data_IF_573822993847
#
_entry.id   IF_573822993847
#
_cell.length_a   1.000
_cell.length_b   1.000
_cell.length_c   1.000
_cell.angle_alpha   90.00
_cell.angle_beta   90.00
_cell.angle_gamma   90.00
#
_symmetry.space_group_name_H-M   'P 1'
#
loop_
_entity.id
_entity.type
_entity.pdbx_description
1 polymer ?
#
# COMPACT_ATOMS: atom_id res chain seq x y z
N UNK A 1 0.40 -10.02 20.42
CA UNK A 1 1.62 -9.59 20.15
C UNK A 1 2.76 -9.61 20.93
N UNK A 2 3.24 -11.04 20.58
CA UNK A 2 4.05 -12.22 21.40
C UNK A 2 5.59 -11.75 21.74
N UNK A 3 5.76 -10.36 20.57
CA UNK A 3 7.43 -10.16 20.37
C UNK A 3 8.13 -9.48 21.08
N UNK A 4 7.43 -8.88 22.38
CA UNK A 4 8.41 -8.02 22.97
C UNK A 4 8.99 -9.09 24.38
N UNK A 5 8.33 -10.34 24.41
CA UNK A 5 8.69 -11.19 25.59
C UNK A 5 10.04 -11.71 24.96
N UNK A 6 10.02 -12.43 23.83
CA UNK A 6 11.05 -12.80 23.51
C UNK A 6 12.38 -11.98 22.63
N UNK A 7 12.38 -10.96 22.59
CA UNK A 7 13.21 -9.47 22.53
C UNK A 7 14.33 -9.66 23.47
N UNK A 8 14.14 -9.59 24.95
CA UNK A 8 15.25 -9.34 25.97
C UNK A 8 16.08 -10.72 25.97
N UNK A 9 16.05 -11.96 25.80
CA UNK A 9 16.36 -12.82 25.52
C UNK A 9 17.41 -13.04 24.29
N UNK A 10 16.92 -12.72 23.10
CA UNK A 10 17.55 -12.35 22.17
C UNK A 10 18.56 -11.34 22.03
N UNK A 11 18.20 -10.17 22.76
CA UNK A 11 19.39 -9.29 23.04
C UNK A 11 20.33 -9.65 24.01
N UNK A 12 20.07 -10.06 25.38
CA UNK A 12 21.34 -10.64 25.79
C UNK A 12 21.94 -12.09 25.73
N UNK A 13 21.97 -12.73 25.30
CA UNK A 13 22.38 -13.90 24.70
C UNK A 13 23.26 -13.89 23.28
N UNK A 14 24.09 -14.83 23.21
CA UNK A 14 25.17 -14.59 21.55
C UNK A 14 24.41 -15.80 20.74
N UNK A 15 23.30 -14.86 20.35
CA UNK A 15 21.97 -15.86 19.44
C UNK A 15 23.01 -15.91 18.26
N UNK A 16 23.05 -16.97 17.08
CA UNK A 16 23.48 -16.61 15.71
C UNK A 16 21.87 -15.90 14.65
N UNK A 17 22.09 -15.05 14.02
CA UNK A 17 21.22 -14.66 13.35
C UNK A 17 20.15 -16.11 12.23
N UNK A 18 21.23 -17.06 12.11
CA UNK A 18 20.21 -18.00 11.45
C UNK A 18 19.19 -18.85 12.38
N UNK A 19 19.73 -18.78 13.63
CA UNK A 19 18.70 -19.82 14.43
C UNK A 19 17.70 -18.57 14.63
N UNK A 20 17.67 -17.34 15.05
CA UNK A 20 16.97 -16.08 14.74
C UNK A 20 15.40 -16.28 13.23
N UNK A 21 16.46 -16.73 12.09
CA UNK A 21 15.68 -17.07 10.74
C UNK A 21 14.86 -18.23 10.93
N UNK A 22 15.26 -18.92 11.77
CA UNK A 22 14.44 -20.40 11.92
C UNK A 22 13.15 -20.39 12.58
N UNK A 23 13.39 -19.76 13.95
CA UNK A 23 12.29 -19.14 14.69
C UNK A 23 11.23 -18.08 13.42
N UNK A 24 11.44 -17.30 13.36
CA UNK A 24 11.06 -16.36 12.38
C UNK A 24 10.29 -17.59 11.32
N UNK A 25 10.73 -18.22 10.50
CA UNK A 25 9.83 -19.12 9.36
C UNK A 25 9.14 -19.91 10.23
N UNK A 26 9.23 -20.32 11.95
CA UNK A 26 8.08 -21.10 12.18
C UNK A 26 6.73 -20.29 12.36
N UNK A 27 6.97 -19.07 13.20
CA UNK A 27 6.17 -17.81 13.01
C UNK A 27 5.80 -17.96 12.29
N UNK A 28 5.92 -17.62 10.74
CA UNK A 28 5.51 -17.00 9.58
C UNK A 28 4.36 -18.45 9.31
N UNK A 29 5.14 -19.55 9.80
CA UNK A 29 4.26 -20.45 9.21
C UNK A 29 2.74 -20.59 9.78
N UNK A 30 2.63 -20.46 10.98
CA UNK A 30 1.41 -20.47 11.54
C UNK A 30 0.69 -18.49 11.53
N UNK A 31 1.63 -17.75 10.98
CA UNK A 31 0.88 -16.28 10.96
C UNK A 31 0.31 -16.41 9.48
N UNK A 32 0.72 -17.68 8.41
CA UNK A 32 -0.27 -17.33 7.08
C UNK A 32 -1.18 -18.30 7.51
N UNK A 33 -1.06 -19.82 8.16
CA UNK A 33 -2.24 -19.86 8.80
C UNK A 33 -3.38 -19.52 9.37
N UNK A 34 -3.06 -18.50 10.18
CA UNK A 34 -3.94 -17.72 10.72
C UNK A 34 -4.67 -16.80 9.86
N UNK A 35 -4.27 -15.84 9.13
CA UNK A 35 -4.32 -15.05 8.17
C UNK A 35 -4.97 -16.21 6.96
N UNK A 36 -5.62 -16.88 7.12
CA UNK A 36 -5.93 -17.71 5.66
C UNK A 36 -5.17 -17.59 4.56
N UNK A 37 -3.73 -17.80 4.62
CA UNK A 37 -3.44 -17.18 3.30
C UNK A 37 -2.28 -18.53 2.93
N UNK A 38 -2.07 -18.99 1.68
CA UNK A 38 -1.04 -20.09 1.69
C UNK A 38 0.40 -19.91 1.80
N UNK A 39 0.44 -21.22 2.15
CA UNK A 39 2.08 -21.08 2.79
C UNK A 39 3.42 -20.48 1.76
N UNK A 40 2.63 -20.09 0.38
CA UNK A 40 3.95 -19.33 -0.73
C UNK A 40 4.05 -18.22 -0.60
N UNK A 41 3.00 -16.84 -0.05
CA UNK A 41 2.70 -16.25 0.18
C UNK A 41 4.02 -15.55 0.79
N UNK A 42 5.00 -14.46 -0.01
CA UNK A 42 6.23 -14.37 0.28
C UNK A 42 6.54 -13.10 2.10
N UNK A 43 7.33 -13.45 2.79
CA UNK A 43 7.65 -12.56 3.73
C UNK A 43 7.68 -11.22 3.56
N UNK A 44 7.96 -10.90 2.12
CA UNK A 44 8.08 -9.44 1.82
C UNK A 44 6.33 -8.69 2.21
N UNK A 45 5.59 -9.39 1.82
CA UNK A 45 3.84 -9.14 1.77
C UNK A 45 3.76 -8.77 3.63
N UNK A 46 4.53 -9.78 5.03
CA UNK A 46 4.31 -9.75 5.89
C UNK A 46 4.61 -8.45 6.74
N UNK A 47 6.07 -8.06 6.22
CA UNK A 47 7.10 -7.11 6.60
C UNK A 47 7.59 -5.97 6.62
N UNK A 48 7.41 -5.86 5.14
CA UNK A 48 7.99 -4.51 3.86
C UNK A 48 7.09 -3.46 4.24
N UNK A 49 7.57 -2.45 4.48
CA UNK A 49 6.73 -1.34 5.09
C UNK A 49 6.57 -0.55 4.09
N UNK A 50 7.21 -0.64 2.73
CA UNK A 50 7.20 -0.22 1.74
C UNK A 50 5.70 -1.05 0.43
N UNK A 51 5.65 -2.11 0.96
CA UNK A 51 4.09 -2.76 0.60
C UNK A 51 3.05 -1.88 0.04
N UNK A 52 2.43 -2.04 -1.04
CA UNK A 52 0.88 -1.59 -1.05
C UNK A 52 0.11 -1.60 -0.45
N UNK A 53 -0.16 -3.03 0.44
CA UNK A 53 -1.00 -3.53 1.18
C UNK A 53 0.30 -3.73 2.69
N UNK A 54 0.24 -3.19 3.50
CA UNK A 54 0.91 -2.74 4.85
C UNK A 54 0.40 -3.76 5.90
N UNK A 55 0.89 -4.76 6.33
CA UNK A 55 0.21 -5.84 7.53
C UNK A 55 1.13 -4.97 8.62
N UNK A 56 0.30 -4.89 10.02
CA UNK A 56 1.09 -5.07 10.83
C UNK A 56 1.98 -5.80 11.89
N UNK A 57 2.40 -6.39 11.35
CA UNK A 57 3.32 -7.75 11.47
C UNK A 57 4.85 -6.86 11.68
N UNK A 58 5.18 -7.86 12.51
CA UNK A 58 7.23 -7.46 12.62
C UNK A 58 8.12 -8.52 12.44
N UNK A 59 8.73 -8.24 11.29
CA UNK A 59 9.88 -9.23 11.58
C UNK A 59 10.59 -9.14 13.22
N UNK A 60 10.67 -10.94 13.43
CA UNK A 60 11.52 -10.94 14.88
C UNK A 60 12.97 -10.95 14.63
N UNK A 61 13.70 -10.86 13.16
CA UNK A 61 14.81 -11.26 12.67
C UNK A 61 15.08 -9.68 12.69
N UNK A 62 14.31 -8.75 12.25
CA UNK A 62 14.31 -7.47 11.92
C UNK A 62 14.90 -6.82 13.35
N UNK A 63 13.72 -7.06 14.30
CA UNK A 63 13.75 -6.66 15.68
C UNK A 63 15.04 -7.01 16.75
N UNK A 64 15.53 -8.23 15.93
CA UNK A 64 16.91 -8.90 16.56
C UNK A 64 18.02 -8.29 15.99
N UNK A 65 18.16 -7.75 14.76
CA UNK A 65 19.20 -7.05 14.30
C UNK A 65 19.07 -5.23 14.85
N UNK A 66 18.00 -5.18 15.00
CA UNK A 66 17.99 -3.41 15.54
C UNK A 66 18.33 -3.44 17.28
N UNK A 67 17.79 -5.02 17.55
CA UNK A 67 18.43 -4.98 18.88
C UNK A 67 19.98 -5.25 19.43
N UNK A 68 20.58 -5.67 19.01
CA UNK A 68 21.93 -6.26 18.40
C UNK A 68 22.80 -4.71 18.14
N UNK A 69 22.42 -4.03 16.71
CA UNK A 69 22.96 -3.10 16.75
C UNK A 69 22.36 -1.41 17.91
N UNK A 70 21.61 -1.83 18.44
CA UNK A 70 20.97 -0.92 19.59
C UNK A 70 21.93 -0.83 20.89
N UNK A 71 22.59 -2.49 21.59
CA UNK A 71 23.06 -2.86 22.51
C UNK A 71 24.72 -2.29 21.61
N UNK A 72 25.06 -3.02 20.98
CA UNK A 72 26.68 -2.15 20.45
C UNK A 72 26.86 -0.49 20.57
N UNK A 73 25.93 0.29 20.00
CA UNK A 73 26.25 1.46 19.99
C UNK A 73 25.85 1.76 21.60
N UNK A 74 25.14 1.82 22.29
CA UNK A 74 25.22 1.65 23.78
C UNK A 74 26.29 1.68 24.28
N UNK A 75 27.42 -0.12 24.40
CA UNK A 75 28.31 -0.18 24.73
C UNK A 75 29.57 1.15 24.49
N UNK A 76 29.68 1.12 23.18
CA UNK A 76 30.23 2.40 22.74
C UNK A 76 30.65 3.66 22.95
N UNK A 77 29.08 4.13 23.28
CA UNK A 77 28.93 5.19 23.95
C UNK A 77 29.10 5.18 25.73
N UNK A 78 28.95 4.38 26.27
CA UNK A 78 28.75 4.23 27.71
C UNK A 78 29.66 5.05 28.14
N UNK A 79 29.14 5.21 29.40
CA UNK A 79 29.97 6.51 30.37
C UNK A 79 31.33 5.72 31.37
N UNK A 80 30.64 4.11 31.30
CA UNK A 80 31.69 3.46 32.08
C UNK A 80 33.02 3.28 31.67
N UNK A 81 33.74 3.36 32.00
CA UNK A 81 35.46 3.46 32.14
C UNK A 81 35.69 1.90 31.31
N UNK A 82 35.69 1.02 32.21
CA UNK A 82 35.82 -0.46 32.28
C UNK A 82 35.05 -0.89 30.82
N UNK A 83 33.84 -0.69 30.34
CA UNK A 83 33.07 -0.90 29.75
C UNK A 83 33.49 -0.59 28.05
N UNK A 84 34.22 0.75 28.11
CA UNK A 84 34.97 1.27 27.15
C UNK A 84 36.09 0.59 26.69
N UNK A 85 36.72 0.57 27.95
CA UNK A 85 38.11 -0.11 27.78
C UNK A 85 37.71 -1.52 27.37
N UNK A 86 36.78 -2.75 27.63
CA UNK A 86 37.02 -4.03 27.26
C UNK A 86 36.36 -3.82 25.93
N UNK A 87 35.24 -3.15 25.39
CA UNK A 87 34.53 -3.05 24.45
C UNK A 87 33.89 -4.36 24.05
N UNK A 88 33.13 -4.94 24.80
CA UNK A 88 32.46 -6.37 24.15
C UNK A 88 31.88 -6.48 22.85
N UNK A 89 32.84 -7.77 22.30
CA UNK A 89 32.34 -8.11 20.90
C UNK A 89 30.88 -9.29 21.46
N UNK A 90 29.81 -8.61 20.71
CA UNK A 90 28.55 -8.83 20.24
C UNK A 90 28.82 -10.45 19.09
N UNK A 91 28.74 -11.57 19.80
CA UNK A 91 28.54 -12.99 18.54
C UNK A 91 27.15 -13.13 17.76
N UNK A 92 27.39 -12.36 16.79
CA UNK A 92 26.10 -12.46 15.82
C UNK A 92 25.66 -14.16 14.36
N UNK A 93 26.95 -14.38 14.56
CA UNK A 93 27.04 -15.59 14.11
C UNK A 93 27.69 -15.01 12.63
N UNK A 94 28.22 -16.16 11.53
CA UNK A 94 28.81 -15.88 10.18
C UNK A 94 28.02 -15.06 9.15
N UNK A 95 26.79 -15.19 9.33
CA UNK A 95 25.81 -14.77 8.22
C UNK A 95 25.51 -12.99 8.21
N UNK A 96 25.73 -12.81 9.14
CA UNK A 96 25.44 -11.46 9.47
C UNK A 96 26.11 -10.96 10.99
N UNK A 97 27.24 -9.64 10.74
CA UNK A 97 27.82 -9.42 11.59
C UNK A 97 26.80 -7.83 12.25
N UNK A 98 27.01 -7.34 13.64
CA UNK A 98 26.24 -6.19 13.43
C UNK A 98 27.64 -5.42 13.60
N UNK A 99 28.67 -5.54 13.97
CA UNK A 99 29.60 -4.01 13.60
C UNK A 99 29.71 -3.67 12.41
N UNK A 100 29.83 -4.17 11.19
CA UNK A 100 29.77 -3.95 10.31
C UNK A 100 28.64 -3.42 9.57
N UNK A 101 27.41 -4.04 10.04
CA UNK A 101 25.50 -3.60 9.64
C UNK A 101 25.72 -1.74 10.18
N UNK A 102 26.25 -1.44 11.57
CA UNK A 102 25.98 -0.72 12.05
C UNK A 102 27.56 0.49 11.57
N UNK A 103 28.51 0.14 11.27
CA UNK A 103 29.77 0.98 10.36
C UNK A 103 28.93 1.54 9.44
N UNK A 104 28.21 0.24 8.20
CA UNK A 104 27.44 0.07 7.21
C UNK A 104 26.46 1.83 7.28
N UNK A 105 25.46 1.35 8.24
CA UNK A 105 24.88 2.78 8.47
C UNK A 105 25.35 3.97 8.98
N UNK A 106 26.46 4.09 9.75
CA UNK A 106 27.23 5.14 9.81
C UNK A 106 27.76 6.04 8.60
N UNK A 107 28.28 5.09 7.71
CA UNK A 107 28.49 5.82 6.26
C UNK A 107 27.33 6.01 5.96
N UNK A 108 26.07 5.62 5.89
CA UNK A 108 25.25 5.82 5.05
C UNK A 108 24.79 7.01 5.41
N UNK A 109 25.16 7.34 6.63
CA UNK A 109 24.53 8.89 7.23
C UNK A 109 25.21 9.52 6.96
N UNK A 110 26.31 9.36 7.33
CA UNK A 110 27.61 10.55 6.68
C UNK A 110 27.01 10.65 5.30
N UNK A 111 27.20 9.60 4.65
CA UNK A 111 26.39 10.04 2.72
C UNK A 111 25.51 11.01 2.26
N UNK A 112 24.39 11.03 3.18
CA UNK A 112 23.10 11.52 3.63
C UNK A 112 23.31 12.76 3.91
N UNK A 113 24.78 12.93 4.80
CA UNK A 113 24.53 14.48 5.45
C UNK A 113 25.42 15.33 4.29
N UNK A 114 26.36 14.89 3.54
CA UNK A 114 26.53 14.98 3.09
C UNK A 114 25.81 15.82 1.36
N UNK A 115 25.20 14.77 0.95
CA UNK A 115 24.00 14.66 0.25
C UNK A 115 23.43 16.37 0.29
N UNK A 116 23.15 16.55 1.60
CA UNK A 116 21.90 17.09 2.28
C UNK A 116 20.68 16.66 2.03
N UNK A 117 19.72 17.40 2.49
CA UNK A 117 18.33 16.88 2.09
C UNK A 117 17.91 17.41 0.58
N UNK A 118 17.60 16.28 0.16
CA UNK A 118 16.81 16.61 -1.12
C UNK A 118 15.30 16.79 -1.49
N UNK A 119 14.77 17.70 -2.21
CA UNK A 119 13.57 18.06 -2.34
C UNK A 119 12.73 16.33 -2.95
N UNK A 120 11.82 15.72 -1.66
CA UNK A 120 11.35 14.45 -2.43
C UNK A 120 9.91 14.82 -2.35
N UNK A 121 9.22 15.90 -2.23
CA UNK A 121 7.87 16.24 -2.10
C UNK A 121 7.87 17.80 -2.56
N UNK A 122 6.35 18.62 -3.03
CA UNK A 122 6.11 19.60 -3.71
C UNK A 122 5.61 20.75 -2.65
N UNK A 123 6.29 20.01 -0.98
CA UNK A 123 6.22 21.65 -0.07
C UNK A 123 7.35 22.32 0.16
N UNK A 124 8.34 22.06 -1.07
CA UNK A 124 9.65 22.95 -1.18
C UNK A 124 10.29 22.70 -0.24
N UNK A 125 11.58 24.04 -0.59
CA UNK A 125 13.10 23.71 0.64
C UNK A 125 12.45 24.36 1.97
N UNK A 126 13.18 23.65 2.69
CA UNK A 126 12.65 24.05 4.42
C UNK A 126 11.73 23.70 5.00
N UNK A 127 10.47 23.20 4.56
CA UNK A 127 9.05 22.69 5.44
C UNK A 127 9.72 21.18 6.05
N UNK A 128 10.82 20.86 5.88
CA UNK A 128 11.06 19.25 6.67
C UNK A 128 12.22 19.73 7.51
N UNK A 129 12.23 19.13 8.62
CA UNK A 129 13.18 20.30 9.63
C UNK A 129 14.35 19.15 9.52
N UNK A 130 15.84 19.38 8.87
CA UNK A 130 16.67 18.41 8.81
C UNK A 130 17.56 17.92 10.25
N UNK A 131 17.61 16.72 10.07
CA UNK A 131 18.30 15.94 11.23
C UNK A 131 19.60 15.40 11.10
N UNK A 132 20.89 16.41 11.22
CA UNK A 132 22.26 16.38 10.86
C UNK A 132 22.78 15.08 11.63
N UNK A 133 23.25 14.14 11.23
CA UNK A 133 23.91 13.07 11.57
C UNK A 133 24.97 13.64 12.85
N UNK A 134 25.83 14.61 12.09
CA UNK A 134 27.17 15.26 12.98
C UNK A 134 26.49 16.16 14.56
N UNK A 135 25.21 16.50 14.19
CA UNK A 135 24.65 17.48 15.53
C UNK A 135 23.65 16.50 16.43
N UNK A 136 23.65 15.81 15.90
CA UNK A 136 22.92 14.76 16.51
C UNK A 136 23.64 13.72 17.65
N UNK A 137 23.34 13.50 18.91
CA UNK A 137 23.97 13.06 20.10
C UNK A 137 23.01 12.05 21.01
N UNK A 138 23.64 10.93 21.56
CA UNK A 138 23.24 9.84 22.73
C UNK A 138 22.45 9.25 21.79
N UNK A 139 20.86 9.24 22.47
CA UNK A 139 19.54 8.47 21.73
C UNK A 139 19.34 8.70 20.53
N UNK A 140 19.19 10.37 19.75
CA UNK A 140 18.46 10.34 19.23
C UNK A 140 19.78 9.75 17.58
N UNK A 141 21.54 9.74 18.08
CA UNK A 141 21.94 9.31 17.28
C UNK A 141 21.93 7.88 16.63
N UNK A 142 21.64 7.38 18.11
CA UNK A 142 21.47 5.56 18.39
C UNK A 142 20.03 5.41 16.94
N UNK A 143 18.89 6.43 17.35
CA UNK A 143 17.69 6.12 16.60
C UNK A 143 17.76 6.17 15.00
N UNK A 144 18.35 7.29 14.95
CA UNK A 144 19.05 7.72 13.01
C UNK A 144 19.85 6.23 12.83
N UNK A 145 20.89 5.36 13.80
CA UNK A 145 21.37 4.36 12.91
C UNK A 145 20.26 3.12 12.82
N UNK A 146 19.37 3.36 13.84
CA UNK A 146 18.71 1.70 13.81
C UNK A 146 17.38 2.23 12.69
N UNK A 147 17.34 3.30 12.33
CA UNK A 147 16.74 3.72 11.24
C UNK A 147 16.52 3.29 9.65
N UNK A 148 18.22 3.39 10.21
CA UNK A 148 19.03 3.45 8.33
C UNK A 148 19.00 1.40 8.39
N UNK A 149 19.18 0.79 9.68
CA UNK A 149 19.41 -1.04 9.40
C UNK A 149 17.70 -1.12 8.83
N UNK A 150 16.91 -0.80 9.49
CA UNK A 150 15.46 -0.73 9.38
C UNK A 150 15.10 -0.47 7.42
N UNK A 151 15.23 0.97 7.29
CA UNK A 151 15.45 1.51 5.37
C UNK A 151 16.36 0.28 4.79
N UNK A 152 17.40 -0.42 5.28
CA UNK A 152 18.31 -1.09 4.40
C UNK A 152 17.17 -2.31 4.22
N UNK A 153 16.98 -3.12 5.58
CA UNK A 153 16.17 -4.07 5.52
C UNK A 153 15.04 -4.29 4.57
N UNK A 154 14.13 -3.20 4.49
CA UNK A 154 12.67 -2.95 3.62
C UNK A 154 13.72 -2.70 2.35
N UNK A 155 14.45 -1.94 2.22
CA UNK A 155 15.20 -1.74 0.47
C UNK A 155 15.46 -3.49 -0.18
N UNK A 156 16.06 -4.09 0.91
CA UNK A 156 16.38 -5.64 0.42
C UNK A 156 14.99 -6.36 0.17
N UNK A 157 13.73 -6.06 1.16
CA UNK A 157 12.59 -6.51 0.64
C UNK A 157 11.85 -6.39 -0.66
N UNK A 158 11.84 -4.80 -0.75
CA UNK A 158 11.67 -4.43 -2.49
C UNK A 158 12.28 -4.86 -3.32
N UNK A 159 13.44 -4.69 -3.50
CA UNK A 159 14.34 -5.87 -4.16
C UNK A 159 14.04 -7.13 -4.62
N UNK A 160 14.13 -7.90 -3.63
CA UNK A 160 13.34 -8.94 -3.76
C UNK A 160 12.31 -9.59 -4.32
N UNK A 161 11.14 -8.05 -4.29
CA UNK A 161 9.34 -7.89 -4.53
C UNK A 161 9.66 -7.54 -6.25
N UNK A 162 10.68 -7.36 -6.78
CA UNK A 162 10.52 -6.75 -7.81
C UNK A 162 11.22 -7.79 -8.34
N UNK A 163 11.96 -8.91 -8.20
CA UNK A 163 12.37 -10.18 -8.70
C UNK A 163 10.86 -11.20 -8.27
N UNK A 164 9.68 -10.85 -8.11
CA UNK A 164 8.97 -11.84 -7.80
C UNK A 164 7.79 -11.39 -9.02
N UNK A 165 7.67 -11.69 -9.99
CA UNK A 165 6.59 -11.32 -11.01
C UNK A 165 5.52 -11.20 -10.86
N UNK A 166 5.22 -12.27 -9.89
CA UNK A 166 3.57 -12.70 -9.01
C UNK A 166 3.16 -11.82 -8.10
N UNK A 167 3.69 -12.00 -7.05
CA UNK A 167 3.32 -11.50 -5.99
C UNK A 167 3.80 -10.22 -5.74
N UNK A 168 4.91 -9.77 -6.67
CA UNK A 168 5.47 -8.13 -6.78
C UNK A 168 5.24 -7.31 -7.21
N UNK A 169 3.59 -7.81 -8.31
CA UNK A 169 3.09 -6.66 -9.29
C UNK A 169 3.07 -5.29 -8.86
N UNK A 170 2.65 -5.13 -7.38
CA UNK A 170 2.73 -4.15 -6.27
C UNK A 170 3.73 -3.15 -6.62
N UNK A 171 5.02 -3.56 -7.09
CA UNK A 171 5.90 -2.06 -7.10
C UNK A 171 6.08 -1.68 -8.19
N UNK A 172 5.12 -2.47 -9.28
CA UNK A 172 4.69 -1.57 -10.30
C UNK A 172 3.49 -0.63 -10.28
N UNK A 173 2.95 -0.24 -9.02
CA UNK A 173 1.94 0.42 -9.54
C UNK A 173 1.67 2.02 -8.41
N UNK A 174 2.38 2.26 -9.37
CA UNK A 174 3.32 3.87 -8.72
C UNK A 174 2.05 5.12 -8.46
N UNK A 175 0.89 4.91 -9.37
CA UNK A 175 -0.26 5.45 -9.16
C UNK A 175 -1.17 4.87 -7.73
N UNK A 176 -1.17 4.20 -7.34
CA UNK A 176 -1.58 3.38 -5.63
C UNK A 176 -1.26 3.84 -4.60
N UNK A 177 -2.37 4.07 -4.06
CA UNK A 177 -2.07 4.45 -2.01
C UNK A 177 -1.98 3.31 -1.58
N UNK A 178 -0.66 3.78 -1.26
CA UNK A 178 -0.51 2.22 0.32
C UNK A 178 -1.76 2.65 1.34
N UNK A 179 -2.10 1.44 1.43
CA UNK A 179 -2.88 0.83 2.56
C UNK A 179 -2.31 0.35 3.60
N UNK A 180 -2.31 0.79 4.97
CA UNK A 180 -2.20 0.24 6.20
C UNK A 180 -3.00 -0.26 6.93
N UNK A 181 -2.85 -1.56 7.07
CA UNK A 181 -3.66 -2.30 8.31
C UNK A 181 -3.03 -2.30 10.15
N UNK A 182 -3.89 -1.69 10.73
CA UNK A 182 -3.87 -1.56 12.09
C UNK A 182 -3.96 -2.62 12.56
N UNK A 183 -3.17 -3.49 14.07
CA UNK A 183 -3.65 -4.69 14.78
C UNK A 183 -5.40 -5.29 14.68
N UNK A 184 -5.54 -3.65 14.86
CA UNK A 184 -6.97 -2.86 15.67
C UNK A 184 -8.24 -3.63 14.18
N UNK A 185 -7.51 -3.43 13.08
CA UNK A 185 -8.31 -3.51 11.69
C UNK A 185 -8.33 -4.99 11.29
N UNK A 186 -7.01 -5.85 11.87
CA UNK A 186 -7.48 -7.26 11.79
C UNK A 186 -7.77 -7.93 12.82
N UNK A 187 -8.16 -7.55 14.07
CA UNK A 187 -8.81 -8.27 15.08
C UNK A 187 -10.35 -7.92 14.56
N UNK A 188 -11.00 -6.93 13.89
CA UNK A 188 -12.05 -6.38 13.79
C UNK A 188 -12.47 -6.97 12.26
N UNK A 189 -11.60 -7.30 11.38
CA UNK A 189 -11.89 -7.84 10.10
C UNK A 189 -12.76 -9.46 10.33
N UNK A 190 -13.57 -9.40 9.18
CA UNK A 190 -14.02 -10.91 9.34
C UNK A 190 -13.02 -11.76 8.71
N UNK A 191 -12.44 -13.28 9.09
CA UNK A 191 -11.22 -13.61 8.80
C UNK A 191 -11.61 -13.94 7.24
N UNK A 192 -12.66 -13.99 6.28
CA UNK A 192 -12.12 -14.45 4.93
C UNK A 192 -12.08 -12.87 4.17
N UNK A 193 -12.34 -12.13 5.28
CA UNK A 193 -11.91 -10.75 4.18
C UNK A 193 -10.53 -10.49 4.28
N UNK A 194 -9.79 -10.76 5.21
CA UNK A 194 -8.56 -10.62 5.35
C UNK A 194 -7.66 -11.30 4.60
N UNK A 195 -8.22 -12.86 4.09
CA UNK A 195 -7.62 -13.95 3.53
C UNK A 195 -7.46 -12.95 2.11
N UNK A 196 -8.76 -12.57 1.57
CA UNK A 196 -9.22 -12.14 0.52
C UNK A 196 -8.56 -11.06 0.19
N UNK A 197 -8.48 -9.95 1.05
CA UNK A 197 -7.39 -9.00 0.78
C UNK A 197 -5.82 -9.34 0.81
N UNK A 198 -5.58 -9.54 1.34
CA UNK A 198 -4.43 -10.08 1.05
C UNK A 198 -3.89 -11.26 -0.71
N UNK A 199 -4.80 -12.12 -0.02
CA UNK A 199 -5.02 -12.81 -1.92
C UNK A 199 -5.33 -12.31 -2.81
N UNK A 200 -5.76 -10.83 -2.80
CA UNK A 200 -6.13 -9.89 -3.97
C UNK A 200 -4.80 -9.35 -4.42
N UNK A 201 -4.07 -8.59 -3.68
CA UNK A 201 -2.89 -7.59 -3.67
C UNK A 201 -1.93 -8.84 -4.12
N UNK A 202 -1.85 -9.50 -3.62
CA UNK A 202 -0.07 -10.76 -4.24
C UNK A 202 -0.55 -11.87 -4.89
N UNK A 203 -1.91 -11.55 -6.10
CA UNK A 203 -1.98 -12.73 -7.10
C UNK A 203 -1.94 -13.69 -6.76
N UNK A 204 -3.20 -14.35 -5.45
CA UNK A 204 -3.31 -15.66 -4.90
C UNK A 204 -4.59 -16.01 -4.76
N UNK A 205 -5.58 -15.15 -5.42
CA UNK A 205 -6.65 -16.18 -5.67
C UNK A 205 -6.84 -17.24 -6.86
N UNK A 206 -8.07 -17.43 -6.81
CA UNK A 206 -8.03 -18.66 -7.75
C UNK A 206 -8.30 -18.16 -9.23
N UNK A 207 -7.68 -17.47 -9.99
CA UNK A 207 -7.65 -17.43 -11.17
C UNK A 207 -7.58 -18.54 -12.14
N UNK A 208 -7.95 -18.63 -13.38
CA UNK A 208 -7.71 -19.65 -14.07
C UNK A 208 -6.14 -19.86 -14.38
N UNK A 209 -5.14 -18.63 -14.73
CA UNK A 209 -4.05 -19.00 -14.77
C UNK A 209 -3.52 -19.15 -13.45
N UNK A 210 -3.76 -18.85 -12.52
CA UNK A 210 -3.10 -19.70 -10.65
C UNK A 210 -3.65 -20.61 -10.71
N UNK A 211 -4.74 -21.51 -11.02
CA UNK A 211 -5.23 -22.94 -11.12
C UNK A 211 -4.38 -23.71 -12.03
N UNK A 212 -4.06 -23.22 -13.52
CA UNK A 212 -3.11 -23.91 -13.99
C UNK A 212 -1.48 -23.88 -13.34
N UNK A 213 -1.13 -22.83 -13.05
CA UNK A 213 0.13 -22.66 -11.93
C UNK A 213 -0.08 -23.81 -11.05
N UNK A 214 -1.27 -24.26 -9.92
CA UNK A 214 -1.35 -25.18 -9.10
C UNK A 214 -1.65 -26.66 -9.38
N UNK A 215 -1.32 -26.73 -11.10
CA UNK A 215 -2.05 -28.07 -11.32
C UNK A 215 -3.46 -28.55 -11.02
N UNK A 216 -4.24 -27.36 -11.06
CA UNK A 216 -5.66 -27.58 -11.17
C UNK A 216 -6.32 -27.44 -11.99
N UNK A 217 -6.08 -27.01 -13.40
CA UNK A 217 -6.45 -26.84 -14.31
C UNK A 217 -5.23 -26.92 -15.41
N UNK A 218 -6.17 -27.37 -16.93
CA UNK A 218 -5.34 -27.64 -18.00
C UNK A 218 -4.30 -26.31 -18.42
N UNK A 219 -5.83 -25.19 -18.83
CA UNK A 219 -5.72 -24.27 -19.62
C UNK A 219 -6.48 -22.92 -18.78
N UNK A 220 -5.63 -21.47 -19.48
CA UNK A 220 -5.63 -20.47 -18.35
C UNK A 220 -6.36 -19.60 -18.78
N UNK A 221 -7.54 -19.86 -19.97
CA UNK A 221 -8.35 -19.15 -21.04
C UNK A 221 -9.54 -18.87 -20.22
N UNK A 222 -10.40 -17.69 -20.29
CA UNK A 222 -11.40 -17.51 -19.90
C UNK A 222 -12.27 -17.94 -20.43
N UNK A 223 -13.63 -19.08 -19.54
CA UNK A 223 -14.33 -19.42 -20.62
C UNK A 223 -15.45 -18.21 -21.47
N UNK A 224 -15.20 -16.87 -21.11
CA UNK A 224 -16.08 -16.23 -21.60
C UNK A 224 -15.71 -15.45 -22.76
N UNK A 225 -14.03 -14.78 -22.43
CA UNK A 225 -13.69 -13.88 -23.35
C UNK A 225 -12.50 -14.35 -24.04
N UNK A 226 -12.11 -16.30 -23.89
CA UNK A 226 -10.76 -16.59 -24.20
C UNK A 226 -9.30 -15.97 -24.13
N UNK A 227 -9.17 -14.70 -23.41
CA UNK A 227 -8.31 -14.09 -23.06
C UNK A 227 -7.82 -15.12 -21.72
N UNK A 228 -6.42 -14.88 -21.38
CA UNK A 228 -5.93 -15.21 -20.09
C UNK A 228 -6.61 -14.72 -19.21
N UNK A 229 -7.02 -16.03 -18.10
CA UNK A 229 -7.91 -15.62 -16.93
C UNK A 229 -6.73 -15.26 -15.69
N UNK A 230 -6.05 -13.91 -15.97
CA UNK A 230 -5.32 -13.85 -14.60
C UNK A 230 -6.04 -12.81 -13.94
N UNK A 231 -5.72 -12.67 -12.73
CA UNK A 231 -6.71 -12.05 -11.43
C UNK A 231 -6.92 -10.36 -12.31
N UNK A 232 -6.44 -9.83 -12.56
CA UNK A 232 -6.83 -8.73 -13.27
C UNK A 232 -7.83 -8.91 -14.18
N UNK A 233 -7.76 -10.01 -14.78
CA UNK A 233 -9.19 -10.39 -15.71
C UNK A 233 -10.77 -10.76 -14.76
N UNK A 234 -10.35 -11.06 -13.36
CA UNK A 234 -11.34 -11.30 -13.08
C UNK A 234 -11.96 -10.20 -11.75
N UNK A 235 -11.12 -9.76 -11.40
CA UNK A 235 -11.21 -8.72 -9.83
C UNK A 235 -11.68 -7.71 -10.35
N UNK A 236 -13.26 -6.92 -9.66
CA UNK A 236 -13.83 -5.99 -9.04
C UNK A 236 -13.26 -4.88 -8.61
N UNK A 237 -13.58 -3.52 -8.33
CA UNK A 237 -14.01 -2.42 -9.17
C UNK A 237 -12.89 -1.62 -8.52
N UNK A 238 -13.21 -0.05 -9.63
CA UNK A 238 -13.05 1.52 -9.40
C UNK A 238 -14.17 1.93 -9.93
N UNK A 239 -14.52 2.99 -8.79
CA UNK A 239 -15.91 4.26 -9.59
C UNK A 239 -15.20 5.15 -9.84
N UNK A 240 -15.86 5.67 -10.96
CA UNK A 240 -15.17 6.93 -11.95
C UNK A 240 -16.34 7.39 -11.57
N UNK A 241 -16.28 9.21 -11.12
CA UNK A 241 -17.72 10.26 -11.02
C UNK A 241 -17.13 10.88 -11.82
N UNK A 242 -17.87 11.43 -13.06
CA UNK A 242 -18.21 12.03 -14.32
C UNK A 242 -19.43 13.36 -14.40
N UNK A 243 -19.31 14.48 -14.23
CA UNK A 243 -20.15 15.46 -13.72
C UNK A 243 -20.49 16.22 -15.25
N UNK A 244 -21.49 16.28 -15.67
CA UNK A 244 -22.30 17.00 -16.82
C UNK A 244 -23.39 17.65 -16.37
N UNK A 245 -22.97 18.21 -17.73
CA UNK A 245 -24.53 19.73 -17.72
C UNK A 245 -24.56 21.00 -16.77
N UNK A 246 -25.45 21.68 -16.98
CA UNK A 246 -25.78 23.16 -16.24
C UNK A 246 -25.16 24.07 -16.89
N UNK A 247 -26.26 25.64 -17.30
CA UNK A 247 -26.24 26.56 -17.75
C UNK A 247 -25.14 27.81 -16.76
N UNK A 248 -24.43 27.03 -15.66
CA UNK A 248 -23.64 28.24 -15.37
C UNK A 248 -22.43 27.33 -15.07
N UNK A 249 -21.02 27.51 -15.59
CA UNK A 249 -20.00 27.27 -15.00
C UNK A 249 -19.45 26.56 -13.72
N UNK A 250 -19.34 25.14 -13.74
CA UNK A 250 -19.18 25.00 -11.97
C UNK A 250 -17.89 25.51 -11.43
N UNK A 251 -17.72 25.72 -10.37
CA UNK A 251 -16.54 26.53 -9.88
C UNK A 251 -15.69 25.20 -9.48
N UNK A 252 -14.87 25.24 -10.61
CA UNK A 252 -13.99 24.50 -10.96
C UNK A 252 -12.86 25.13 -10.40
N UNK A 253 -11.97 25.06 -9.30
CA UNK A 253 -11.23 25.69 -8.15
C UNK A 253 -11.65 25.03 -6.82
N UNK A 254 -10.43 24.68 -6.14
CA UNK A 254 -10.42 24.22 -4.77
C UNK A 254 -10.40 25.93 -3.75
N UNK A 255 -11.82 26.60 -3.76
CA UNK A 255 -11.29 27.86 -3.08
C UNK A 255 -11.72 27.60 -1.91
N UNK A 256 -10.48 27.57 -0.84
CA UNK A 256 -10.07 27.64 0.40
C UNK A 256 -11.26 29.06 0.81
N UNK A 257 -12.37 28.73 0.89
CA UNK A 257 -13.02 29.30 1.82
C UNK A 257 -13.50 28.73 3.24
N UNK A 258 -12.88 29.31 4.53
CA UNK A 258 -13.02 28.24 5.77
C UNK A 258 -14.02 28.48 6.27
N UNK A 259 -14.46 27.16 6.75
CA UNK A 259 -15.30 26.41 7.83
C UNK A 259 -16.47 25.40 7.02
N UNK A 260 -16.96 25.24 5.88
CA UNK A 260 -17.49 24.30 5.18
C UNK A 260 -17.18 23.95 4.12
N UNK A 261 -16.42 22.35 3.72
CA UNK A 261 -16.20 22.05 2.25
C UNK A 261 -17.56 22.15 1.78
N UNK A 262 -17.85 22.64 0.42
CA UNK A 262 -18.58 22.28 -0.43
C UNK A 262 -18.79 21.10 -0.76
N UNK A 263 -19.98 20.33 -0.83
CA UNK A 263 -19.75 18.82 -1.34
C UNK A 263 -20.64 18.85 -3.12
N UNK A 264 -20.49 17.86 -3.64
CA UNK A 264 -20.39 17.98 -4.52
C UNK A 264 -22.16 17.78 -5.32
N UNK A 265 -22.85 18.08 -4.37
CA UNK A 265 -24.47 17.69 -4.12
C UNK A 265 -24.98 19.30 -3.62
N UNK A 266 -23.95 19.95 -3.57
CA UNK A 266 -24.46 21.61 -2.72
C UNK A 266 -24.39 22.49 -3.94
N UNK A 267 -26.21 22.85 -3.67
CA UNK A 267 -26.52 24.28 -4.96
C UNK A 267 -27.80 23.99 -4.90
N UNK A 268 -28.43 22.50 -4.45
CA UNK A 268 -29.80 21.92 -4.43
C UNK A 268 -30.53 21.30 -3.94
N UNK A 269 -31.69 21.04 -3.53
CA UNK A 269 -32.23 19.91 -2.72
C UNK A 269 -32.98 18.79 -3.63
N UNK A 270 -33.06 18.66 -5.01
CA UNK A 270 -34.04 17.90 -5.91
C UNK A 270 -33.36 17.03 -6.57
N UNK A 271 -32.09 16.43 -6.15
CA UNK A 271 -31.25 15.57 -6.46
C UNK A 271 -32.12 14.38 -6.64
N UNK A 272 -32.16 13.43 -7.61
CA UNK A 272 -32.54 12.58 -8.03
C UNK A 272 -31.37 11.17 -8.09
N UNK A 273 -30.96 9.88 -7.76
CA UNK A 273 -30.77 8.74 -7.81
C UNK A 273 -31.39 7.78 -8.82
N UNK A 274 -30.68 7.52 -9.96
CA UNK A 274 -31.40 6.67 -10.29
C UNK A 274 -29.86 5.17 -10.47
N UNK A 275 -30.21 3.79 -10.92
CA UNK A 275 -29.03 3.12 -10.86
C UNK A 275 -29.52 1.66 -12.11
N UNK A 276 -28.62 1.16 -12.23
CA UNK A 276 -29.08 0.01 -13.28
C UNK A 276 -29.44 -1.07 -12.64
N UNK A 277 -30.62 -1.14 -11.65
CA UNK A 277 -30.92 -1.97 -10.87
C UNK A 277 -33.01 -2.03 -11.30
N UNK A 278 -33.80 -2.87 -11.14
CA UNK A 278 -34.70 -3.46 -11.19
C UNK A 278 -35.48 -2.66 -10.40
N UNK A 279 -35.32 -2.47 -9.45
CA UNK A 279 -35.70 -1.81 -8.14
C UNK A 279 -35.73 0.07 -8.11
N UNK A 280 -35.01 0.57 -9.04
CA UNK A 280 -34.33 1.48 -9.02
C UNK A 280 -35.28 2.80 -9.92
N UNK A 281 -35.28 3.73 -9.33
CA UNK A 281 -36.07 5.03 -10.19
C UNK A 281 -35.30 4.89 -11.81
N UNK A 282 -36.35 5.08 -12.52
CA UNK A 282 -35.68 5.63 -14.10
C UNK A 282 -34.67 5.98 -14.32
N UNK A 283 -33.80 5.94 -15.35
CA UNK A 283 -32.69 6.88 -16.11
C UNK A 283 -33.82 8.28 -16.36
N UNK A 284 -32.99 9.22 -16.18
CA UNK A 284 -33.70 10.27 -16.96
C UNK A 284 -33.58 10.77 -18.42
N UNK A 285 -34.69 11.06 -19.15
CA UNK A 285 -35.17 10.66 -20.55
C UNK A 285 -33.89 11.07 -21.25
N UNK A 286 -32.91 11.93 -20.97
CA UNK A 286 -32.02 12.31 -21.88
C UNK A 286 -31.16 11.06 -22.14
N UNK A 287 -30.59 9.97 -21.29
CA UNK A 287 -29.93 9.18 -21.07
C UNK A 287 -31.03 7.78 -21.58
N UNK A 288 -32.13 7.98 -21.01
CA UNK A 288 -33.31 6.77 -21.65
C UNK A 288 -33.32 6.77 -23.17
N UNK A 289 -33.32 7.85 -23.97
CA UNK A 289 -33.82 7.77 -25.26
C UNK A 289 -32.14 7.51 -26.49
N UNK A 290 -30.80 6.89 -24.98
CA UNK A 290 -29.93 5.88 -25.39
C UNK A 290 -29.94 5.16 -25.04
N UNK A 291 -29.08 4.06 -26.00
CA UNK A 291 -28.83 2.69 -25.64
C UNK A 291 -27.84 2.66 -24.36
N UNK A 292 -26.97 3.49 -23.76
CA UNK A 292 -26.57 3.86 -22.50
C UNK A 292 -26.89 3.43 -21.75
N UNK A 293 -25.84 2.50 -20.62
CA UNK A 293 -26.21 2.25 -19.32
C UNK A 293 -25.43 2.37 -18.48
N UNK A 294 -25.20 3.72 -17.65
CA UNK A 294 -24.38 4.09 -16.65
C UNK A 294 -24.56 3.19 -15.59
N UNK A 295 -24.15 3.40 -14.45
CA UNK A 295 -24.25 1.92 -13.50
C UNK A 295 -25.02 3.04 -12.31
N UNK A 296 -24.83 4.24 -12.24
CA UNK A 296 -25.51 5.31 -11.41
C UNK A 296 -25.72 6.42 -12.07
N UNK A 297 -26.75 7.24 -11.93
CA UNK A 297 -27.34 8.38 -12.41
C UNK A 297 -27.64 9.20 -11.31
N UNK A 298 -27.03 10.62 -10.74
CA UNK A 298 -27.58 11.40 -9.90
C UNK A 298 -27.82 12.61 -10.65
N UNK A 299 -29.32 13.08 -10.88
CA UNK A 299 -29.54 14.41 -11.69
C UNK A 299 -30.40 15.11 -10.98
N UNK A 300 -30.75 16.72 -10.90
CA UNK A 300 -31.01 17.70 -10.87
C UNK A 300 -31.88 18.30 -12.05
N UNK A 301 -33.20 18.27 -11.90
CA UNK A 301 -34.22 19.07 -13.01
C UNK A 301 -33.98 20.48 -12.91
N UNK A 302 -34.02 20.74 -11.38
CA UNK A 302 -33.71 22.96 -11.53
C UNK A 302 -32.38 23.55 -12.04
N UNK A 303 -31.42 22.34 -12.14
CA UNK A 303 -29.71 22.93 -12.39
C UNK A 303 -29.44 22.32 -13.55
N UNK A 304 -30.29 21.18 -14.21
CA UNK A 304 -30.28 20.41 -15.50
C UNK A 304 -28.68 19.79 -15.55
N UNK A 305 -28.06 19.12 -14.26
CA UNK A 305 -27.19 18.72 -13.60
C UNK A 305 -27.00 17.06 -13.79
N UNK A 306 -26.10 16.49 -14.45
CA UNK A 306 -25.86 15.22 -14.26
C UNK A 306 -24.85 14.82 -13.74
N UNK A 307 -24.90 13.77 -13.13
CA UNK A 307 -23.63 13.10 -11.97
C UNK A 307 -23.66 11.50 -12.33
N UNK A 308 -22.79 11.25 -13.18
CA UNK A 308 -22.83 10.33 -13.70
C UNK A 308 -21.74 9.26 -12.58
N UNK A 309 -22.17 8.19 -12.25
CA UNK A 309 -21.32 7.24 -11.46
C UNK A 309 -20.38 6.03 -12.42
N UNK A 310 -19.74 5.96 -12.89
CA UNK A 310 -19.59 4.31 -13.61
C UNK A 310 -18.44 3.54 -12.60
N UNK A 311 -18.63 2.19 -12.47
CA UNK A 311 -18.17 1.39 -11.91
C UNK A 311 -17.15 0.84 -12.98
N UNK A 312 -16.42 0.62 -12.99
CA UNK A 312 -14.61 0.04 -13.68
C UNK A 312 -14.13 -1.12 -12.90
N UNK A 313 -13.90 -1.89 -13.75
CA UNK A 313 -12.65 -2.54 -12.72
C UNK A 313 -11.76 -3.06 -13.79
N UNK A 314 -10.64 -2.06 -13.31
CA UNK A 314 -9.30 -2.40 -13.80
C UNK A 314 -8.63 -2.94 -12.46
N UNK A 315 -7.67 -3.74 -12.87
CA UNK A 315 -6.77 -3.93 -12.09
C UNK A 315 -5.40 -3.17 -12.29
N UNK A 316 -5.35 -2.47 -11.17
CA UNK A 316 -4.29 -0.84 -10.98
C UNK A 316 -3.93 -0.44 -12.05
N UNK A 317 -3.03 -1.43 -13.17
CA UNK A 317 -2.15 -1.16 -13.98
C UNK A 317 -2.70 -0.68 -15.17
N UNK A 318 -4.02 -0.76 -15.25
CA UNK A 318 -5.19 -0.48 -16.51
C UNK A 318 -6.03 0.47 -16.01
N UNK A 319 -5.64 1.28 -15.05
CA UNK A 319 -6.72 2.28 -14.52
C UNK A 319 -7.06 3.59 -15.89
N UNK A 320 -6.05 4.15 -15.95
CA UNK A 320 -6.11 4.87 -17.05
C UNK A 320 -6.70 4.75 -18.35
N UNK A 321 -5.81 3.65 -18.53
CA UNK A 321 -6.97 2.91 -19.92
C UNK A 321 -8.12 3.06 -20.07
N UNK A 322 -8.97 2.15 -18.95
CA UNK A 322 -10.14 2.11 -18.61
C UNK A 322 -10.65 3.58 -18.37
N UNK A 323 -10.51 3.85 -17.32
CA UNK A 323 -10.94 5.31 -17.63
C UNK A 323 -10.96 6.34 -18.69
N UNK A 324 -10.03 6.37 -19.45
CA UNK A 324 -10.20 6.72 -21.14
C UNK A 324 -11.24 6.09 -21.89
N UNK A 325 -11.24 4.76 -22.04
CA UNK A 325 -12.27 4.12 -22.59
C UNK A 325 -13.89 4.45 -22.49
N UNK A 326 -13.72 4.31 -21.09
CA UNK A 326 -14.88 4.90 -20.32
C UNK A 326 -15.48 6.29 -20.99
N UNK A 327 -14.28 7.19 -20.73
CA UNK A 327 -14.99 9.05 -20.84
C UNK A 327 -14.59 8.71 -22.45
N UNK A 328 -14.25 7.77 -23.28
CA UNK A 328 -14.63 7.93 -24.58
C UNK A 328 -16.11 7.03 -25.08
N UNK A 329 -16.38 6.11 -24.38
CA UNK A 329 -17.81 5.45 -24.91
C UNK A 329 -18.92 6.75 -24.15
N UNK A 330 -18.98 7.72 -23.78
CA UNK A 330 -19.52 8.30 -22.84
C UNK A 330 -19.47 9.88 -23.61
N UNK A 331 -18.81 10.04 -24.38
CA UNK A 331 -18.19 11.43 -24.87
C UNK A 331 -19.50 12.35 -25.83
N UNK A 332 -19.96 11.66 -26.19
CA UNK A 332 -21.21 12.56 -27.46
C UNK A 332 -22.44 12.58 -26.32
N UNK A 333 -22.63 11.63 -25.40
CA UNK A 333 -23.63 11.94 -24.25
C UNK A 333 -23.32 13.68 -23.24
N UNK A 334 -22.00 13.46 -22.90
CA UNK A 334 -21.33 14.69 -22.29
C UNK A 334 -21.58 15.80 -23.36
N UNK A 335 -20.91 15.85 -24.50
CA UNK A 335 -21.29 17.16 -25.24
C UNK A 335 -23.15 17.46 -25.47
N UNK A 336 -23.99 16.71 -25.53
CA UNK A 336 -25.46 16.92 -25.42
C UNK A 336 -25.73 17.51 -24.69
N UNK A 337 -25.57 16.46 -23.19
CA UNK A 337 -25.64 17.60 -21.93
C UNK A 337 -25.29 18.88 -21.68
N UNK A 338 -24.18 19.03 -21.89
CA UNK A 338 -23.61 20.67 -22.44
C UNK A 338 -24.03 21.69 -23.25
N UNK A 339 -25.04 20.94 -24.07
CA UNK A 339 -25.97 21.82 -24.65
C UNK A 339 -27.48 22.45 -24.29
N UNK A 340 -27.48 21.88 -22.91
CA UNK A 340 -29.43 21.82 -22.11
C UNK A 340 -29.86 20.31 -22.58
N UNK A 341 -30.98 20.41 -21.88
CA UNK A 341 -31.09 19.03 -21.94
C UNK A 341 -33.31 19.16 -21.49
N UNK A 342 -33.58 20.21 -21.61
CA UNK A 342 -35.01 20.62 -21.66
C UNK A 342 -35.75 20.39 -23.20
#
# INVERSE_FOLDING_TARGET
MLIPKHLCPLLVYDICSTTVEAIEAKINKYTRKWLGVPPGLSDVAMYCRKAKLKLPMKSILEEYKCGKARLLTMLEESDDSVVKTVQPSLKTGRKWKVTEAVDEAKECLKMKEIIGQTQTDRRGLGSTTAKWWSKTKGKEKRDMIIDEIRNKEDSTRVQKAVQQPQQGQWTNWDTAIQRSLTCNDIWHMAPLRISFLIRSVYDLLPSNANLVRWGKMDDPTCPLCQAKGEIQHSSTSSTVFATEGGVKKWHGGSITINTHRKGLLDGCDDWVVSADLPEWERYPDVIRKTALRPVIVIHSASTQQIIRVELNVPYESRMEEAHTFKEGKYLDLTKELKKGWL
#
